data_IF_122008459620
#
_entry.id   IF_122008459620
#
_cell.length_a   1.000
_cell.length_b   1.000
_cell.length_c   1.000
_cell.angle_alpha   90.00
_cell.angle_beta   90.00
_cell.angle_gamma   90.00
#
_symmetry.space_group_name_H-M   'P 1'
#
loop_
_entity.id
_entity.type
_entity.pdbx_description
1 polymer ?
#
# COMPACT_ATOMS: atom_id res chain seq x y z
N UNK A 1 23.95 3.36 9.16
CA UNK A 1 22.33 2.22 9.04
C UNK A 1 22.24 1.43 8.21
N UNK A 2 21.79 0.47 8.17
CA UNK A 2 21.47 -0.80 7.12
C UNK A 2 19.96 0.15 6.46
N UNK A 3 20.50 0.18 4.94
CA UNK A 3 19.72 1.03 3.52
C UNK A 3 18.16 0.17 4.31
N UNK A 4 17.01 1.30 4.49
CA UNK A 4 15.56 0.69 4.80
C UNK A 4 14.86 1.11 3.35
N UNK A 5 14.38 0.15 2.95
CA UNK A 5 13.48 0.48 1.92
C UNK A 5 11.44 0.72 2.52
N UNK A 6 11.14 1.83 2.35
CA UNK A 6 9.60 2.04 3.04
C UNK A 6 8.66 1.70 1.44
N UNK A 7 7.82 1.23 1.65
CA UNK A 7 6.75 0.94 0.66
C UNK A 7 5.41 1.31 1.10
N UNK A 8 4.66 2.22 0.61
CA UNK A 8 3.46 2.45 0.83
C UNK A 8 2.45 1.96 -0.22
N UNK A 9 1.09 0.95 -0.12
CA UNK A 9 0.43 0.22 -0.92
C UNK A 9 -1.04 0.50 -0.15
N UNK A 10 -1.56 0.15 -1.32
CA UNK A 10 -2.61 0.20 -1.32
C UNK A 10 -3.56 -1.19 -2.28
N UNK A 11 -4.87 -1.68 -1.87
CA UNK A 11 -5.49 -2.44 -2.47
C UNK A 11 -6.76 -2.19 -2.33
N UNK A 12 -7.25 -2.81 -4.08
CA UNK A 12 -9.15 -2.47 -4.33
C UNK A 12 -8.83 -4.24 -4.35
N UNK A 13 -10.17 -4.64 -3.57
CA UNK A 13 -10.71 -6.51 -3.10
C UNK A 13 -12.37 -5.98 -3.33
N UNK A 14 -12.89 -7.67 -4.14
CA UNK A 14 -14.17 -7.98 -3.55
C UNK A 14 -14.10 -8.80 -2.13
N UNK A 15 -14.80 -8.29 -1.11
CA UNK A 15 -14.81 -9.17 0.39
C UNK A 15 -16.33 -9.53 0.45
N UNK A 16 -16.14 -10.65 1.48
CA UNK A 16 -17.94 -11.61 1.34
C UNK A 16 -17.57 -11.56 2.62
N UNK A 17 -16.89 -11.39 4.09
CA UNK A 17 -16.29 -12.28 5.14
C UNK A 17 -15.89 -13.70 5.40
N UNK A 18 -15.60 -14.16 3.88
CA UNK A 18 -14.92 -15.16 3.90
C UNK A 18 -13.54 -15.33 3.27
N UNK A 19 -13.66 -14.70 1.85
CA UNK A 19 -12.70 -14.67 1.17
C UNK A 19 -11.92 -13.11 0.83
N UNK A 20 -11.22 -12.66 0.31
CA UNK A 20 -10.77 -11.56 -0.49
C UNK A 20 -10.14 -11.70 -1.50
N UNK A 21 -10.97 -11.18 -2.38
CA UNK A 21 -10.53 -11.20 -3.75
C UNK A 21 -10.27 -10.21 -4.77
N UNK A 22 -8.69 -10.03 -4.77
CA UNK A 22 -8.09 -8.79 -5.37
C UNK A 22 -8.65 -7.99 -6.58
N UNK A 23 -8.60 -6.80 -6.66
CA UNK A 23 -8.74 -6.56 -7.73
C UNK A 23 -7.88 -5.50 -8.48
N UNK A 24 -7.20 -5.18 -7.58
CA UNK A 24 -5.77 -4.36 -8.09
C UNK A 24 -5.09 -3.84 -6.98
N UNK A 25 -3.84 -3.45 -6.90
CA UNK A 25 -2.65 -3.41 -5.92
C UNK A 25 -2.00 -2.41 -6.58
N UNK A 26 -1.62 -0.91 -6.01
CA UNK A 26 -0.46 -0.10 -6.07
C UNK A 26 0.16 0.40 -4.86
N UNK A 27 1.27 0.41 -5.31
CA UNK A 27 2.89 0.61 -4.80
C UNK A 27 3.71 1.68 -4.49
N UNK A 28 4.14 2.08 -4.10
CA UNK A 28 5.20 3.49 -4.27
C UNK A 28 5.91 3.17 -2.88
N UNK A 29 7.69 3.64 -3.26
CA UNK A 29 8.19 3.57 -2.33
C UNK A 29 8.97 5.42 -2.21
N UNK A 30 9.70 5.93 -0.97
CA UNK A 30 10.15 6.80 -0.22
C UNK A 30 10.55 7.56 -2.17
N UNK A 31 11.52 6.81 -2.55
CA UNK A 31 12.38 7.25 -4.03
C UNK A 31 11.10 7.72 -5.14
N UNK A 32 9.70 7.53 -4.85
CA UNK A 32 8.86 7.80 -6.08
C UNK A 32 8.61 6.47 -7.33
N UNK A 33 9.69 5.29 -6.82
CA UNK A 33 9.12 4.10 -7.75
C UNK A 33 7.87 3.53 -7.54
N UNK A 34 7.28 3.37 -8.48
CA UNK A 34 5.88 2.73 -8.60
C UNK A 34 5.46 1.23 -9.53
N UNK A 35 4.72 0.63 -8.34
CA UNK A 35 3.88 -0.23 -9.02
C UNK A 35 2.80 -0.55 -8.95
N UNK A 36 1.97 -1.16 -10.12
CA UNK A 36 0.60 -0.78 -10.23
C UNK A 36 0.29 -2.40 -11.29
N UNK A 37 -0.85 -2.55 -10.46
CA UNK A 37 -1.41 -4.12 -11.45
C UNK A 37 -3.05 -4.16 -11.04
N UNK A 38 -2.99 -5.10 -11.90
CA UNK A 38 -5.17 -5.23 -11.64
C UNK A 38 -5.09 -6.53 -12.34
N UNK A 39 -5.78 -7.24 -10.98
CA UNK A 39 -5.94 -9.09 -11.20
C UNK A 39 -6.78 -9.08 -12.57
N UNK A 40 -6.20 -10.08 -13.19
CA UNK A 40 -7.36 -10.74 -14.43
C UNK A 40 -8.22 -11.46 -14.34
N UNK A 41 -8.20 -12.27 -12.81
CA UNK A 41 -8.82 -13.43 -12.13
C UNK A 41 -9.86 -12.98 -11.24
N UNK A 42 -9.86 -12.00 -10.96
CA UNK A 42 -11.30 -11.46 -9.89
C UNK A 42 -12.24 -11.86 -10.33
N UNK A 43 -13.80 -11.77 -9.67
CA UNK A 43 -14.81 -12.45 -9.94
C UNK A 43 -15.68 -11.31 -9.80
N UNK A 44 -15.84 -10.31 -11.13
CA UNK A 44 -16.66 -9.26 -11.05
C UNK A 44 -18.03 -9.18 -10.97
N UNK A 45 -18.42 -10.25 -10.95
CA UNK A 45 -20.15 -10.81 -10.93
C UNK A 45 -20.33 -10.66 -9.41
N UNK A 46 -19.09 -11.05 -8.19
CA UNK A 46 -19.30 -10.52 -6.81
C UNK A 46 -19.43 -9.40 -6.05
N UNK A 47 -19.10 -8.35 -7.04
CA UNK A 47 -18.84 -7.19 -6.97
C UNK A 47 -20.62 -6.66 -6.39
N UNK A 48 -20.56 -5.59 -4.89
CA UNK A 48 -21.63 -4.75 -4.96
C UNK A 48 -22.02 -3.38 -5.68
N UNK A 49 -23.06 -3.31 -5.61
CA UNK A 49 -22.92 -1.70 -6.30
C UNK A 49 -21.62 -0.29 -5.93
N UNK A 50 -21.77 -1.01 -4.23
CA UNK A 50 -20.54 0.54 -3.81
C UNK A 50 -19.43 0.14 -4.68
N UNK A 51 -19.00 -1.28 -4.91
CA UNK A 51 -17.29 -1.50 -5.57
C UNK A 51 -17.16 -0.96 -6.80
N UNK A 52 -18.65 -1.38 -7.74
CA UNK A 52 -18.48 -1.07 -9.16
C UNK A 52 -18.19 0.00 -9.45
N UNK A 53 -19.23 1.16 -8.53
CA UNK A 53 -19.33 2.46 -8.70
C UNK A 53 -17.94 3.00 -8.39
N UNK A 54 -17.22 2.67 -7.35
CA UNK A 54 -16.26 3.21 -6.73
C UNK A 54 -15.16 2.59 -7.54
N UNK A 55 -14.84 1.74 -7.78
CA UNK A 55 -13.46 0.99 -7.85
C UNK A 55 -13.57 0.58 -9.23
N UNK A 56 -14.24 -0.82 -9.60
CA UNK A 56 -14.51 -1.51 -10.94
C UNK A 56 -14.41 -0.31 -12.06
N UNK A 57 -15.59 0.75 -11.93
CA UNK A 57 -16.09 1.88 -13.19
C UNK A 57 -14.26 2.83 -13.41
N UNK A 58 -13.58 2.74 -12.03
CA UNK A 58 -12.27 3.63 -12.27
C UNK A 58 -10.91 2.52 -12.76
N UNK A 59 -10.43 1.11 -13.32
CA UNK A 59 -10.24 0.77 -13.71
C UNK A 59 -9.63 1.10 -15.26
N UNK A 60 -8.17 1.20 -15.35
CA UNK A 60 -7.72 1.03 -16.86
C UNK A 60 -8.64 0.19 -17.93
N UNK A 61 -8.64 0.82 -19.25
CA UNK A 61 -9.35 -0.23 -20.42
C UNK A 61 -8.52 -1.47 -20.31
N UNK A 62 -8.94 -2.55 -21.14
CA UNK A 62 -8.42 -3.74 -20.99
C UNK A 62 -7.97 -3.88 -21.93
N UNK A 63 -6.79 -3.07 -22.64
CA UNK A 63 -6.06 -3.14 -23.55
C UNK A 63 -4.84 -2.83 -22.37
N UNK A 64 -4.71 -2.13 -21.06
CA UNK A 64 -3.81 -1.53 -20.11
C UNK A 64 -3.19 -2.86 -20.41
N UNK A 65 -1.56 -2.24 -19.77
CA UNK A 65 -0.27 -3.27 -19.27
C UNK A 65 -0.85 -4.13 -17.76
N UNK A 66 -1.37 -2.82 -17.10
CA UNK A 66 -1.82 -3.48 -15.73
C UNK A 66 -2.76 -4.37 -15.05
N UNK A 67 -3.21 -5.00 -16.24
CA UNK A 67 -4.03 -6.02 -16.16
C UNK A 67 -3.21 -7.38 -16.22
N UNK A 68 -2.92 -8.22 -15.29
CA UNK A 68 -2.39 -9.16 -15.43
C UNK A 68 -2.75 -10.53 -14.11
N UNK A 69 -2.47 -11.48 -14.80
CA UNK A 69 -2.64 -12.73 -14.09
C UNK A 69 -1.72 -12.37 -12.58
N UNK A 70 -2.52 -13.41 -11.69
CA UNK A 70 -1.92 -13.29 -9.84
C UNK A 70 -1.03 -13.96 -9.77
N UNK A 71 -0.20 -14.57 -10.92
CA UNK A 71 0.98 -15.52 -10.92
C UNK A 71 2.01 -14.08 -11.40
N UNK A 72 1.63 -13.08 -12.23
CA UNK A 72 2.98 -12.21 -12.18
C UNK A 72 2.31 -11.37 -11.57
N UNK A 73 1.54 -10.77 -11.15
CA UNK A 73 1.60 -9.87 -9.91
C UNK A 73 2.61 -10.43 -9.23
N UNK A 74 2.19 -10.97 -8.30
CA UNK A 74 3.00 -11.55 -7.66
C UNK A 74 4.73 -11.99 -7.76
N UNK A 75 4.93 -11.91 -9.21
CA UNK A 75 6.12 -11.87 -9.30
C UNK A 75 6.80 -10.93 -9.47
N UNK A 76 6.23 -9.56 -10.33
CA UNK A 76 6.33 -8.36 -10.14
C UNK A 76 6.52 -7.62 -9.16
N UNK A 77 5.85 -7.93 -7.93
CA UNK A 77 5.84 -7.51 -6.77
C UNK A 77 6.73 -7.76 -6.33
N UNK A 78 7.15 -8.85 -6.09
CA UNK A 78 8.12 -9.24 -5.26
C UNK A 78 9.50 -8.37 -6.16
N UNK A 79 9.93 -8.69 -6.73
CA UNK A 79 10.39 -8.13 -7.67
C UNK A 79 10.79 -6.11 -7.17
N UNK A 80 9.56 -5.81 -7.32
CA UNK A 80 9.77 -4.25 -6.87
C UNK A 80 10.03 -4.29 -5.42
N UNK A 81 9.22 -4.78 -4.51
CA UNK A 81 9.51 -4.55 -3.16
C UNK A 81 11.09 -5.35 -2.55
N UNK A 82 11.48 -6.15 -3.53
CA UNK A 82 13.52 -6.38 -2.83
C UNK A 82 13.72 -5.44 -4.35
N UNK A 83 13.63 -4.12 -5.12
CA UNK A 83 14.41 -3.87 -5.93
C UNK A 83 14.97 -2.97 -4.56
N UNK A 84 16.78 -2.99 -5.24
CA UNK A 84 17.74 -2.40 -4.23
C UNK A 84 18.34 -2.75 -2.65
N UNK A 85 17.35 -3.87 -2.55
CA UNK A 85 17.63 -4.28 -0.81
C UNK A 85 18.98 -5.11 -1.10
N UNK A 86 19.54 -4.68 -0.47
CA UNK A 86 21.05 -5.91 -0.09
C UNK A 86 20.60 -6.46 1.02
N UNK A 87 21.63 -7.30 0.92
CA UNK A 87 21.44 -8.98 2.11
C UNK A 87 21.54 -8.10 3.33
N UNK A 88 21.56 -6.53 3.87
CA UNK A 88 21.97 -5.75 5.22
C UNK A 88 20.72 -5.09 4.59
N UNK A 89 19.63 -5.00 3.49
CA UNK A 89 18.81 -3.77 4.09
C UNK A 89 17.90 -4.46 4.42
N UNK A 90 16.25 -4.07 4.94
CA UNK A 90 15.15 -4.13 5.42
C UNK A 90 13.76 -3.46 3.98
N UNK A 91 12.73 -3.94 3.81
CA UNK A 91 11.58 -3.96 3.62
C UNK A 91 10.84 -3.01 4.97
N UNK A 92 10.31 -1.98 4.87
CA UNK A 92 9.04 -1.95 5.64
C UNK A 92 7.76 -1.50 4.58
N UNK A 93 6.66 -2.40 5.27
CA UNK A 93 5.19 -2.34 4.50
C UNK A 93 3.92 -1.28 4.93
N UNK A 94 3.98 -0.52 4.48
CA UNK A 94 2.75 0.43 4.85
C UNK A 94 1.59 0.79 3.88
N UNK A 95 0.72 0.75 5.05
CA UNK A 95 -1.03 1.45 4.17
C UNK A 95 -2.34 2.06 5.95
N UNK A 96 -2.94 2.24 5.17
CA UNK A 96 -4.01 3.17 5.45
C UNK A 96 -4.78 2.32 6.24
N UNK A 97 -5.07 1.29 6.98
CA UNK A 97 -6.07 0.43 7.81
C UNK A 97 -5.69 -0.75 7.16
N UNK A 98 -4.18 -1.27 7.55
CA UNK A 98 -3.84 -1.94 6.65
C UNK A 98 -4.18 -3.76 6.57
N UNK A 99 -5.02 -3.95 7.69
CA UNK A 99 -5.44 -5.23 7.76
C UNK A 99 -5.93 -6.53 6.89
N UNK A 100 -7.04 -6.10 5.43
CA UNK A 100 -6.94 -6.26 4.87
C UNK A 100 -6.43 -6.42 3.83
N UNK A 101 -5.66 -5.10 3.66
CA UNK A 101 -4.58 -5.36 2.17
C UNK A 101 -3.42 -6.14 2.65
N UNK A 102 -3.11 -6.38 3.94
CA UNK A 102 -1.93 -7.20 4.32
C UNK A 102 -2.13 -8.83 3.78
N UNK A 103 -3.36 -9.20 4.31
CA UNK A 103 -3.74 -9.97 3.48
C UNK A 103 -4.11 -10.38 2.41
N UNK A 104 -4.91 -9.87 1.82
CA UNK A 104 -4.68 -9.47 0.21
C UNK A 104 -3.45 -9.74 -0.46
N UNK A 105 -2.37 -8.97 -0.41
CA UNK A 105 -1.32 -9.62 -0.84
C UNK A 105 -0.18 -10.51 -0.14
N UNK A 106 -0.58 -11.12 0.94
CA UNK A 106 0.13 -12.41 1.56
C UNK A 106 -1.02 -13.75 0.55
N UNK A 107 -2.04 -13.27 0.25
CA UNK A 107 -2.64 -14.23 -0.60
C UNK A 107 -2.35 -14.54 -1.91
N UNK A 108 -1.44 -13.56 -2.51
CA UNK A 108 -0.79 -13.64 -4.20
C UNK A 108 0.20 -14.52 -3.85
N UNK A 109 0.36 -15.47 -2.72
CA UNK A 109 1.41 -16.59 -2.44
C UNK A 109 0.85 -18.01 -1.57
N UNK A 110 -0.43 -17.67 -1.68
CA UNK A 110 -1.25 -18.90 -0.76
C UNK A 110 -1.23 -18.73 0.58
N UNK A 111 -0.51 -20.31 1.47
CA UNK A 111 -0.64 -19.71 3.14
C UNK A 111 0.45 -19.30 3.50
N UNK A 112 0.22 -18.53 4.66
CA UNK A 112 1.74 -17.61 5.20
C UNK A 112 2.92 -18.22 5.14
N UNK A 113 3.12 -19.32 5.21
CA UNK A 113 4.39 -20.18 5.18
C UNK A 113 5.13 -20.27 3.88
N UNK A 114 4.24 -19.97 2.42
CA UNK A 114 4.38 -19.97 0.99
C UNK A 114 5.09 -18.06 0.87
N UNK A 115 4.83 -17.39 1.72
CA UNK A 115 5.25 -15.90 1.44
C UNK A 115 6.79 -15.38 1.74
N UNK A 116 7.44 -15.30 0.45
CA UNK A 116 8.60 -15.16 0.58
C UNK A 116 10.20 -14.39 1.87
N UNK A 117 10.87 -14.92 2.28
CA UNK A 117 11.53 -14.51 3.03
C UNK A 117 11.80 -13.14 2.81
N UNK A 118 12.08 -12.23 1.94
CA UNK A 118 11.90 -10.97 2.02
C UNK A 118 11.00 -9.83 2.28
N UNK A 119 9.71 -10.55 2.11
CA UNK A 119 8.37 -9.97 2.49
C UNK A 119 8.19 -9.80 3.85
N UNK A 120 8.02 -8.18 4.82
CA UNK A 120 7.84 -8.17 6.39
C UNK A 120 6.21 -9.30 6.26
N UNK A 121 6.40 -9.89 7.46
CA UNK A 121 4.98 -10.69 8.07
C UNK A 121 4.05 -9.79 8.62
N UNK A 122 3.99 -8.34 8.47
CA UNK A 122 2.96 -7.67 9.47
C UNK A 122 3.21 -6.00 8.48
N UNK A 123 2.11 -5.39 8.27
CA UNK A 123 2.06 -3.99 7.79
C UNK A 123 2.31 -2.86 8.67
N UNK A 124 2.58 -2.07 8.96
CA UNK A 124 2.53 -0.74 10.25
C UNK A 124 1.73 -0.16 9.35
N UNK A 125 0.69 0.24 10.12
CA UNK A 125 -0.67 1.06 9.85
C UNK A 125 -0.12 2.29 10.31
N UNK A 126 -0.83 3.48 8.91
CA UNK A 126 -0.32 4.73 8.92
C UNK A 126 -1.46 5.43 9.82
N UNK A 127 -2.90 4.99 9.98
CA UNK A 127 -3.49 5.62 10.96
C UNK A 127 -3.18 5.10 12.25
N UNK A 128 -2.51 4.54 12.63
CA UNK A 128 -1.80 4.28 14.11
C UNK A 128 -1.13 5.15 14.14
N UNK A 129 0.06 5.38 13.29
CA UNK A 129 0.82 6.76 13.15
C UNK A 129 0.71 7.68 13.28
N UNK A 130 -0.63 7.73 12.57
CA UNK A 130 -1.36 9.17 12.65
C UNK A 130 -1.83 9.88 14.21
N UNK A 131 -2.42 8.47 14.58
CA UNK A 131 -2.86 8.83 16.34
C UNK A 131 -1.72 8.94 16.91
N UNK A 132 -0.68 8.18 16.73
CA UNK A 132 0.77 8.12 17.72
C UNK A 132 1.23 9.62 17.49
N UNK A 133 0.78 10.34 16.58
CA UNK A 133 1.47 12.10 16.37
C UNK A 133 0.59 13.36 17.27
N UNK A 134 -0.59 12.69 17.52
CA UNK A 134 -1.82 13.84 17.97
C UNK A 134 -2.12 14.92 16.78
N UNK A 135 -2.56 13.72 15.78
CA UNK A 135 -3.58 13.54 14.72
C UNK A 135 -3.07 14.65 13.71
N UNK A 136 -2.00 15.37 13.36
CA UNK A 136 -1.45 16.37 12.80
C UNK A 136 -2.57 16.42 11.14
N UNK A 137 -2.37 17.63 10.98
CA UNK A 137 -3.59 18.03 9.02
C UNK A 137 -2.77 16.93 8.42
N UNK A 138 -3.35 16.71 7.40
CA UNK A 138 -2.85 15.39 6.53
C UNK A 138 -3.70 16.35 5.08
N UNK A 139 -2.64 16.15 3.94
CA UNK A 139 -2.99 16.20 2.65
C UNK A 139 -4.62 15.54 2.73
N UNK A 140 -5.29 16.58 2.04
CA UNK A 140 -6.85 16.34 1.49
C UNK A 140 -6.48 14.95 0.83
N UNK A 141 -7.84 14.01 0.86
CA UNK A 141 -7.80 13.52 0.16
C UNK A 141 -8.31 13.72 -1.75
N UNK A 142 -7.18 12.42 -2.67
CA UNK A 142 -7.75 12.94 -3.73
C UNK A 142 -9.24 12.46 -5.03
N UNK A 143 -9.19 13.22 -5.42
CA UNK A 143 -10.23 13.18 -6.80
C UNK A 143 -10.51 11.30 -6.95
N UNK A 144 -9.59 10.56 -6.91
CA UNK A 144 -8.71 9.47 -7.73
C UNK A 144 -9.47 8.35 -6.60
N UNK A 145 -9.77 9.01 -5.71
CA UNK A 145 -9.92 7.61 -4.06
C UNK A 145 -10.32 6.34 -4.68
N UNK A 146 -9.81 5.22 -4.34
CA UNK A 146 -10.40 3.88 -4.99
C UNK A 146 -9.71 3.54 -6.30
N UNK A 147 -8.73 4.39 -7.03
CA UNK A 147 -7.44 3.87 -7.52
C UNK A 147 -6.38 3.49 -6.64
N UNK A 148 -6.47 1.78 -6.37
CA UNK A 148 -5.11 1.87 -5.28
C UNK A 148 -3.99 2.33 -5.69
N UNK A 149 -3.16 3.04 -6.99
CA UNK A 149 -2.10 3.65 -7.04
C UNK A 149 -2.08 4.94 -6.66
N UNK A 150 -3.32 5.77 -6.65
CA UNK A 150 -3.29 7.06 -6.18
C UNK A 150 -3.62 6.69 -4.82
N UNK A 151 -4.25 6.35 -4.08
CA UNK A 151 -4.22 5.80 -2.93
C UNK A 151 -2.87 5.80 -2.58
N UNK A 152 -2.00 4.24 -2.87
CA UNK A 152 -0.80 4.06 -2.57
C UNK A 152 -0.21 5.63 -2.36
N UNK A 153 -0.11 6.70 -3.14
CA UNK A 153 0.18 7.88 -3.41
C UNK A 153 0.11 8.83 -2.42
N UNK A 154 -1.26 8.29 -2.11
CA UNK A 154 -1.59 8.91 -0.66
C UNK A 154 -1.20 9.20 0.56
N UNK A 155 -1.04 7.39 0.52
CA UNK A 155 -0.34 7.34 1.68
C UNK A 155 0.84 7.66 1.90
N UNK A 156 1.53 7.55 1.05
CA UNK A 156 3.32 8.01 0.88
C UNK A 156 3.18 10.02 1.36
N UNK A 157 2.02 10.51 0.90
CA UNK A 157 2.18 12.55 0.95
C UNK A 157 1.45 12.43 2.36
N UNK A 158 0.76 11.12 3.21
CA UNK A 158 0.47 11.30 4.59
C UNK A 158 1.71 11.26 5.57
N UNK A 159 1.78 10.36 5.07
CA UNK A 159 3.60 10.18 5.66
C UNK A 159 4.71 11.07 5.39
N UNK A 160 4.90 11.59 4.61
CA UNK A 160 5.46 12.83 4.48
C UNK A 160 5.16 13.81 5.25
N UNK A 161 3.77 14.30 5.37
CA UNK A 161 3.19 15.62 5.89
C UNK A 161 3.34 15.01 7.96
N UNK A 162 3.05 13.66 8.12
CA UNK A 162 3.62 13.30 9.34
C UNK A 162 5.07 13.78 10.21
N UNK A 163 5.74 12.89 9.01
CA UNK A 163 7.12 13.42 9.10
C UNK A 163 7.60 14.76 9.35
N UNK A 164 6.56 15.42 8.40
CA UNK A 164 7.51 17.15 8.60
C UNK A 164 6.77 17.75 10.47
N UNK A 165 5.61 17.05 10.30
CA UNK A 165 4.78 17.37 11.37
C UNK A 165 5.75 17.40 13.22
N UNK A 166 6.61 16.01 12.79
CA UNK A 166 6.87 14.83 13.99
C UNK A 166 8.58 15.90 14.12
N UNK A 167 8.77 16.36 12.66
CA UNK A 167 10.45 17.29 13.23
C UNK A 167 10.09 18.45 13.78
N UNK A 168 9.10 19.10 13.09
CA UNK A 168 8.74 20.38 13.97
C UNK A 168 8.84 20.58 15.12
N UNK A 169 7.82 19.75 16.02
CA UNK A 169 7.53 19.05 17.34
C UNK A 169 8.92 19.31 18.21
N UNK A 170 10.13 18.36 17.38
CA UNK A 170 10.87 17.96 18.11
C UNK A 170 11.95 19.61 18.45
N UNK A 171 11.95 20.19 17.04
CA UNK A 171 12.91 21.22 17.18
C UNK A 171 12.05 22.89 17.92
N UNK A 172 10.71 22.71 17.98
CA UNK A 172 9.55 23.77 19.27
C UNK A 172 10.52 22.99 20.82
N UNK A 173 10.41 22.16 21.11
CA UNK A 173 11.12 21.69 21.90
C UNK A 173 12.35 21.66 22.51
N UNK A 174 13.29 21.30 21.87
CA UNK A 174 14.43 21.84 21.84
C UNK A 174 15.21 23.27 21.88
N UNK A 175 14.24 24.71 21.60
CA UNK A 175 13.94 25.80 21.55
C UNK A 175 13.98 26.12 23.21
N UNK A 176 12.72 26.01 23.66
CA UNK A 176 12.17 26.00 24.85
C UNK A 176 12.58 25.88 25.85
N UNK A 177 14.15 25.25 26.45
CA UNK A 177 14.66 24.82 27.35
C UNK A 177 15.63 25.67 27.62
N UNK A 178 15.32 27.19 27.13
CA UNK A 178 16.72 28.37 27.92
C UNK A 178 16.08 29.33 28.50
#
# INVERSE_FOLDING_TARGET
MAPLRRIFYDTEFIEDGHTIDLVSIGAVDEDGNEFYAVSTEFDDTKAIPWVRKNVLDKLPGPADRAWMSRERIRKELLEFLTAGVTSRGSIELWAWYAAYDHVAICQLWGPMPALPRPIPRFSKDLRQRWDDLGKPDLPPAGADQHDALADARHNLARWQAMEKSRRASTEGVSAGTR
#
